data_IF_966375427989
#
_entry.id   IF_966375427989
#
_cell.length_a   1.000
_cell.length_b   1.000
_cell.length_c   1.000
_cell.angle_alpha   90.00
_cell.angle_beta   90.00
_cell.angle_gamma   90.00
#
_symmetry.space_group_name_H-M   'P 1'
#
loop_
_entity.id
_entity.type
_entity.pdbx_description
1 polymer ?
#
# COMPACT_ATOMS: atom_id res chain seq x y z
N UNK A 1 2.79 6.67 1.14
CA UNK A 1 2.69 5.45 0.27
C UNK A 1 3.30 4.21 1.02
N UNK A 2 3.18 3.89 1.98
CA UNK A 2 3.47 2.53 2.80
C UNK A 2 4.80 2.27 3.00
N UNK A 3 5.45 3.18 2.89
CA UNK A 3 7.04 3.32 2.62
C UNK A 3 7.92 3.22 3.97
N UNK A 4 7.39 3.85 4.60
CA UNK A 4 7.67 5.02 6.07
C UNK A 4 8.65 3.96 7.18
N UNK A 5 8.48 2.52 6.99
CA UNK A 5 9.23 1.84 7.84
C UNK A 5 11.03 2.35 6.89
N UNK A 6 11.01 1.78 5.39
CA UNK A 6 12.27 1.84 4.61
C UNK A 6 12.87 3.29 4.80
N UNK A 7 12.02 4.52 4.84
CA UNK A 7 12.13 5.66 4.89
C UNK A 7 13.26 6.30 5.82
N UNK A 8 12.43 5.40 7.13
CA UNK A 8 12.82 5.74 8.60
C UNK A 8 13.80 4.69 9.19
N UNK A 9 14.36 3.80 8.40
CA UNK A 9 15.36 2.77 8.86
C UNK A 9 14.63 1.36 9.79
N UNK A 10 13.14 1.77 10.53
CA UNK A 10 12.91 0.80 11.49
C UNK A 10 11.56 0.70 11.17
N UNK A 11 11.00 0.11 12.28
CA UNK A 11 9.56 0.59 12.32
C UNK A 11 9.04 1.26 12.97
N UNK A 12 8.14 2.03 12.19
CA UNK A 12 7.03 3.10 13.28
C UNK A 12 5.37 2.87 13.40
N UNK A 13 5.46 1.35 13.00
CA UNK A 13 4.02 1.06 13.30
C UNK A 13 3.45 1.06 15.16
N UNK A 14 4.34 0.77 15.80
CA UNK A 14 4.62 1.19 17.13
C UNK A 14 3.95 2.07 17.66
N UNK A 15 4.35 3.26 16.84
CA UNK A 15 4.59 5.03 17.33
C UNK A 15 2.94 5.65 16.80
N UNK A 16 2.31 4.41 15.77
CA UNK A 16 1.25 4.81 15.31
C UNK A 16 0.09 4.75 15.94
N UNK A 17 0.11 3.51 16.89
CA UNK A 17 -0.71 2.39 17.46
C UNK A 17 -1.45 3.61 18.93
N UNK A 18 -2.78 3.05 18.38
CA UNK A 18 -3.59 4.24 19.60
C UNK A 18 -3.79 5.92 19.50
N UNK A 19 -2.94 6.40 17.86
CA UNK A 19 -2.87 7.72 17.22
C UNK A 19 -3.73 7.57 16.31
N UNK A 20 -3.68 6.29 15.40
CA UNK A 20 -4.60 6.33 14.72
C UNK A 20 -5.41 5.32 14.54
N UNK A 21 -6.60 5.57 14.03
CA UNK A 21 -7.76 4.44 14.19
C UNK A 21 -7.68 3.64 12.62
N UNK A 22 -7.33 4.23 11.66
CA UNK A 22 -7.07 3.73 9.85
C UNK A 22 -6.35 4.17 9.61
N UNK A 23 -5.75 3.53 8.14
CA UNK A 23 -4.41 3.72 7.23
C UNK A 23 -5.32 3.03 5.83
N UNK A 24 -5.05 4.01 4.60
CA UNK A 24 -5.17 3.65 3.38
C UNK A 24 -3.55 3.29 3.09
N UNK A 25 -3.05 2.50 2.11
CA UNK A 25 -1.96 2.31 2.10
C UNK A 25 -1.75 2.16 0.19
N UNK A 26 -1.33 2.53 -0.21
CA UNK A 26 -1.22 3.18 -2.29
C UNK A 26 -0.63 1.70 -2.74
N UNK A 27 -1.36 0.73 -2.57
CA UNK A 27 -0.52 -0.12 -3.85
C UNK A 27 -0.31 -0.19 -5.08
N UNK A 28 -1.20 0.24 -6.00
CA UNK A 28 -1.12 0.90 -7.22
C UNK A 28 -0.45 -0.01 -8.36
N UNK A 29 0.12 -0.69 -7.78
CA UNK A 29 0.46 -2.06 -9.10
C UNK A 29 0.77 -3.63 -8.33
N UNK A 30 0.62 -4.74 -9.71
CA UNK A 30 0.26 -5.97 -8.38
C UNK A 30 1.83 -6.78 -8.62
N UNK A 31 2.92 -5.79 -8.79
CA UNK A 31 4.03 -6.56 -8.91
C UNK A 31 5.52 -5.01 -9.15
N UNK A 32 6.65 -5.67 -8.54
CA UNK A 32 7.20 -4.32 -8.27
C UNK A 32 7.55 -3.76 -9.78
N UNK A 33 7.89 -4.46 -11.11
CA UNK A 33 8.44 -3.67 -12.31
C UNK A 33 7.32 -2.85 -12.30
N UNK A 34 6.38 -3.00 -12.32
CA UNK A 34 5.44 -1.78 -12.86
C UNK A 34 4.96 -1.39 -11.58
N UNK A 35 5.00 -1.21 -10.12
CA UNK A 35 5.18 -0.77 -9.15
C UNK A 35 6.29 0.53 -9.64
N UNK A 36 7.93 -0.01 -9.87
CA UNK A 36 8.60 0.86 -10.23
C UNK A 36 8.50 1.81 -11.44
N UNK A 37 7.68 1.65 -12.78
CA UNK A 37 7.11 2.09 -13.65
C UNK A 37 6.43 3.36 -13.25
N UNK A 38 5.26 3.21 -12.92
CA UNK A 38 4.05 4.26 -12.11
C UNK A 38 4.52 4.84 -10.97
N UNK A 39 5.09 4.41 -9.94
CA UNK A 39 5.16 4.89 -8.64
C UNK A 39 6.65 6.04 -8.55
N UNK A 40 7.31 5.45 -9.87
CA UNK A 40 9.13 5.70 -9.32
C UNK A 40 9.09 5.71 -8.05
N UNK A 41 9.80 4.96 -7.37
CA UNK A 41 10.14 5.03 -5.91
C UNK A 41 11.15 5.54 -5.60
N UNK A 42 11.99 6.46 -4.85
CA UNK A 42 12.99 6.87 -4.54
C UNK A 42 13.85 5.53 -4.25
N UNK A 43 13.50 4.49 -3.63
CA UNK A 43 14.27 3.62 -2.60
C UNK A 43 14.17 2.47 -3.79
N UNK A 44 15.05 1.70 -3.60
CA UNK A 44 15.62 0.24 -4.37
C UNK A 44 14.82 -1.06 -2.87
N UNK A 45 14.27 -1.98 -3.01
CA UNK A 45 12.84 -2.95 -2.49
C UNK A 45 11.60 -1.87 -1.95
N UNK A 46 11.50 -0.78 -2.72
CA UNK A 46 10.15 -0.15 -2.26
C UNK A 46 8.90 -0.64 -2.16
N UNK A 47 8.89 -1.84 -3.40
CA UNK A 47 7.58 -2.69 -3.37
C UNK A 47 7.18 -3.74 -2.61
N UNK A 48 8.70 -4.38 -1.81
CA UNK A 48 8.99 -5.54 -0.93
C UNK A 48 8.16 -5.19 0.57
N UNK A 49 9.41 -3.66 0.68
CA UNK A 49 8.78 -3.24 2.17
C UNK A 49 7.63 -2.33 2.03
N UNK A 50 6.63 -2.15 1.26
CA UNK A 50 5.35 -1.94 1.02
C UNK A 50 4.40 -2.96 1.63
N UNK A 51 4.70 -3.43 0.85
CA UNK A 51 4.40 -5.39 1.14
C UNK A 51 4.24 -5.60 2.66
N UNK A 52 6.20 -5.72 3.30
CA UNK A 52 6.01 -6.17 4.59
C UNK A 52 4.92 -4.86 5.22
N UNK A 53 5.16 -3.63 5.17
CA UNK A 53 4.37 -2.78 5.90
C UNK A 53 2.84 -2.87 5.89
N UNK A 54 2.18 -3.39 4.91
CA UNK A 54 0.90 -3.90 4.92
C UNK A 54 0.88 -4.93 5.87
N UNK A 55 1.56 -6.00 5.72
CA UNK A 55 1.06 -7.04 6.38
C UNK A 55 1.51 -6.97 7.89
N UNK A 56 2.28 -6.01 8.50
CA UNK A 56 2.76 -5.66 9.49
C UNK A 56 1.73 -4.33 10.09
N UNK A 57 0.92 -4.00 9.33
CA UNK A 57 -0.11 -2.50 10.02
C UNK A 57 -0.92 -3.06 10.68
N UNK A 58 -1.75 -4.34 10.32
CA UNK A 58 -2.74 -4.70 11.13
C UNK A 58 -2.15 -5.23 12.29
N UNK A 59 -1.25 -5.25 12.87
CA UNK A 59 -1.07 -5.45 14.34
C UNK A 59 -0.69 -4.82 15.16
N UNK A 60 -0.99 -3.31 14.38
CA UNK A 60 -1.12 -2.05 15.18
C UNK A 60 -2.19 -1.04 15.28
N UNK A 61 -2.97 -1.23 13.70
CA UNK A 61 -3.64 -0.23 13.40
C UNK A 61 -5.45 -0.69 12.96
N UNK A 62 -6.20 -0.38 14.02
CA UNK A 62 -7.86 -1.71 13.78
C UNK A 62 -8.00 -1.20 12.00
N UNK A 63 -7.76 -0.24 11.60
CA UNK A 63 -8.51 -0.48 10.21
C UNK A 63 -7.27 0.16 9.15
N UNK A 64 -6.80 -1.21 8.64
CA UNK A 64 -5.95 -1.15 7.22
C UNK A 64 -7.14 -1.58 5.75
N UNK A 65 -6.78 -0.80 4.97
CA UNK A 65 -7.11 -0.76 3.91
C UNK A 65 -5.58 -0.25 2.62
N UNK A 66 -5.94 -1.04 2.06
CA UNK A 66 -5.01 -1.11 0.36
C UNK A 66 -5.81 -0.32 -0.44
N UNK A 67 -5.57 0.19 -0.97
CA UNK A 67 -5.85 1.46 -2.39
C UNK A 67 -5.41 1.12 -3.45
N UNK A 68 -5.94 1.11 -4.74
CA UNK A 68 -5.56 1.22 -6.11
C UNK A 68 -6.16 2.58 -7.11
N UNK A 69 -5.17 2.92 -7.70
CA UNK A 69 -6.09 4.02 -8.95
C UNK A 69 -6.02 3.12 -9.89
N UNK A 70 -7.39 3.08 -10.50
CA UNK A 70 -7.68 2.53 -12.12
C UNK A 70 -6.56 3.22 -13.04
N UNK A 71 -5.75 2.36 -13.59
CA UNK A 71 -4.84 2.57 -13.91
C UNK A 71 -4.48 1.76 -15.81
N UNK A 72 -4.32 1.96 -16.62
CA UNK A 72 -4.28 0.84 -17.61
C UNK A 72 -3.22 -0.20 -17.64
N UNK A 73 -2.05 0.01 -16.98
CA UNK A 73 -0.90 -0.77 -17.15
C UNK A 73 -1.31 -1.92 -15.91
N UNK A 74 -2.11 -1.52 -14.95
CA UNK A 74 -2.33 -2.14 -13.69
C UNK A 74 -3.58 -3.07 -13.61
N UNK A 75 -2.92 -4.28 -13.33
CA UNK A 75 -3.97 -5.53 -13.05
C UNK A 75 -4.48 -5.77 -11.65
N UNK A 76 -5.95 -4.62 -11.96
CA UNK A 76 -6.66 -4.35 -10.52
C UNK A 76 -7.10 -5.82 -9.76
N UNK A 77 -7.53 -6.71 -10.80
CA UNK A 77 -8.10 -8.22 -10.25
C UNK A 77 -6.46 -8.64 -8.98
N UNK A 78 -5.67 -8.90 -9.64
CA UNK A 78 -4.58 -9.25 -9.49
C UNK A 78 -4.02 -8.26 -7.84
N UNK A 79 -4.09 -6.81 -8.05
CA UNK A 79 -4.14 -6.33 -6.45
C UNK A 79 -4.92 -6.27 -5.56
N UNK A 80 -6.33 -6.74 -6.23
CA UNK A 80 -6.97 -7.75 -4.97
C UNK A 80 -6.96 -8.68 -4.41
N UNK A 81 -6.58 -9.69 -5.23
CA UNK A 81 -6.06 -11.03 -4.83
C UNK A 81 -4.51 -10.23 -3.78
N UNK A 82 -3.69 -9.51 -3.72
CA UNK A 82 -2.64 -9.47 -2.70
C UNK A 82 -3.33 -8.55 -1.72
N UNK A 83 -4.46 -8.16 -1.76
CA UNK A 83 -4.68 -8.11 -0.31
C UNK A 83 -5.93 -8.95 -0.03
N UNK A 84 -6.49 -9.44 -0.56
CA UNK A 84 -6.99 -10.97 -0.15
C UNK A 84 -6.13 -11.63 1.37
N UNK A 85 -4.95 -11.82 0.09
CA UNK A 85 -3.43 -12.81 0.88
C UNK A 85 -3.10 -12.07 2.14
N UNK A 86 -3.41 -10.61 1.91
CA UNK A 86 -2.40 -10.17 2.69
C UNK A 86 -3.51 -9.63 4.37
N UNK A 87 -4.97 -10.19 3.59
CA UNK A 87 -5.85 -9.99 4.58
C UNK A 87 -6.36 -8.62 5.16
N UNK A 88 -6.16 -7.71 4.29
CA UNK A 88 -6.43 -6.26 4.51
C UNK A 88 -7.78 -5.94 3.29
N UNK A 89 -8.59 -4.78 3.61
CA UNK A 89 -9.80 -4.07 2.71
C UNK A 89 -9.15 -3.93 1.29
N UNK A 90 -9.26 -4.33 0.34
CA UNK A 90 -9.18 -3.25 -1.13
C UNK A 90 -10.04 -2.38 -1.35
N UNK A 91 -9.94 -1.21 -2.03
CA UNK A 91 -10.28 -0.01 -2.37
C UNK A 91 -10.33 0.33 -3.88
N UNK A 92 -10.70 0.21 -5.03
CA UNK A 92 -10.75 0.97 -6.09
C UNK A 92 -10.64 2.44 -6.03
N UNK A 93 -9.87 3.44 -6.50
CA UNK A 93 -9.97 4.50 -6.76
C UNK A 93 -10.25 5.04 -8.03
N UNK A 94 -11.40 5.18 -8.47
CA UNK A 94 -11.76 5.54 -9.91
C UNK A 94 -11.25 7.24 -9.83
N UNK A 95 -10.37 7.67 -11.56
CA UNK A 95 -9.97 8.99 -11.15
C UNK A 95 -11.56 10.04 -11.69
N UNK A 96 -11.84 10.35 -10.87
CA UNK A 96 -13.28 11.13 -11.01
C UNK A 96 -12.45 12.32 -11.52
N UNK A 97 -12.75 12.65 -12.68
CA UNK A 97 -12.10 13.89 -13.05
C UNK A 97 -13.30 14.87 -12.90
N UNK A 98 -12.93 15.76 -11.73
CA UNK A 98 -13.47 17.07 -10.96
C UNK A 98 -12.84 17.95 -11.75
N UNK A 99 -13.76 18.14 -12.68
CA UNK A 99 -13.41 19.78 -13.24
C UNK A 99 -12.89 20.25 -14.48
#
# INVERSE_FOLDING_TARGET
NGQANLIHGRNILPELSGIVDSISISLDAENEEKYKEICRPALDGAYEALLSFIKMAKDYIPHVEVSVVEHPLVDVERCRKIAEELGVRFRLRRLNVVG
#
